data_IF_575003307801
#
_entry.id   IF_575003307801
#
_cell.length_a   1.000
_cell.length_b   1.000
_cell.length_c   1.000
_cell.angle_alpha   90.00
_cell.angle_beta   90.00
_cell.angle_gamma   90.00
#
_symmetry.space_group_name_H-M   'P 1'
#
loop_
_entity.id
_entity.type
_entity.pdbx_description
1 polymer ?
#
# COMPACT_ATOMS: atom_id res chain seq x y z
N UNK A 1 2.11 39.60 5.80
CA UNK A 1 2.84 38.82 5.36
C UNK A 1 2.83 37.38 5.65
N UNK A 2 2.41 36.13 5.06
CA UNK A 2 1.99 35.24 5.53
C UNK A 2 0.08 35.23 5.45
N UNK A 3 -0.34 35.44 4.80
CA UNK A 3 -1.72 35.56 4.02
C UNK A 3 -1.78 34.42 3.26
N UNK A 4 -2.51 32.96 3.04
CA UNK A 4 -2.32 32.23 2.23
C UNK A 4 -2.99 32.77 1.31
N UNK A 5 -2.22 32.81 -0.23
CA UNK A 5 -3.12 32.94 -1.17
C UNK A 5 -3.44 31.94 -2.59
N UNK A 6 -3.70 32.62 -3.22
CA UNK A 6 -3.80 31.16 -4.34
C UNK A 6 -2.37 31.20 -4.93
N UNK A 7 -2.76 29.49 -5.28
CA UNK A 7 -1.36 29.24 -5.71
C UNK A 7 -1.68 27.66 -6.46
N UNK A 8 -0.64 26.82 -6.84
CA UNK A 8 -0.30 25.92 -7.61
C UNK A 8 -1.07 24.88 -6.31
N UNK A 9 -1.69 24.12 -6.44
CA UNK A 9 -2.02 23.01 -5.53
C UNK A 9 -2.27 21.59 -6.14
N UNK A 10 -1.59 20.74 -4.93
CA UNK A 10 -1.48 19.35 -5.79
C UNK A 10 -0.10 19.04 -6.75
N UNK A 11 -0.10 18.15 -7.13
CA UNK A 11 1.26 16.88 -7.37
C UNK A 11 2.30 17.20 -6.58
N UNK A 12 1.52 17.00 -5.49
CA UNK A 12 2.89 16.53 -4.39
C UNK A 12 2.90 15.12 -3.71
N UNK A 13 3.91 14.91 -3.13
CA UNK A 13 3.98 13.25 -3.02
C UNK A 13 3.23 13.50 -1.05
N UNK A 14 2.40 13.06 -1.10
CA UNK A 14 1.60 12.49 0.11
C UNK A 14 1.22 11.42 0.72
N UNK A 15 1.64 10.98 2.04
CA UNK A 15 1.71 10.00 2.46
C UNK A 15 0.87 9.96 3.62
N UNK A 16 -0.10 9.02 3.92
CA UNK A 16 -0.54 8.74 4.77
C UNK A 16 -0.36 7.71 5.95
N UNK A 17 0.13 7.77 7.01
CA UNK A 17 1.06 6.62 8.04
C UNK A 17 -0.62 5.92 8.90
N UNK A 18 0.20 4.92 9.13
CA UNK A 18 -0.50 4.18 9.84
C UNK A 18 -2.18 3.51 9.23
N UNK A 19 -2.16 3.34 8.09
CA UNK A 19 -2.99 2.90 7.40
C UNK A 19 -3.11 1.52 7.37
N UNK A 20 -4.16 0.42 8.14
CA UNK A 20 -4.41 -0.67 8.33
C UNK A 20 -4.81 -1.99 7.25
N UNK A 21 -4.01 -2.46 7.57
CA UNK A 21 -4.62 -3.79 5.83
C UNK A 21 -5.77 -4.42 6.62
N UNK A 22 -6.71 -4.58 6.26
CA UNK A 22 -8.17 -5.14 5.69
C UNK A 22 -7.93 -6.71 5.33
N UNK A 23 -7.27 -6.92 4.54
CA UNK A 23 -6.96 -8.48 3.92
C UNK A 23 -5.85 -8.08 2.98
N UNK A 24 -5.50 -9.38 2.62
CA UNK A 24 -4.40 -9.61 1.72
C UNK A 24 -4.99 -10.79 0.96
N UNK A 25 -5.25 -10.69 -0.43
CA UNK A 25 -5.70 -11.85 -1.22
C UNK A 25 -4.26 -12.13 -2.29
N UNK A 26 -3.52 -12.92 -2.01
CA UNK A 26 -2.53 -13.55 -2.43
C UNK A 26 -2.90 -14.20 -3.99
N UNK A 27 -4.21 -14.60 -4.38
CA UNK A 27 -4.06 -15.10 -5.58
C UNK A 27 -4.83 -14.32 -6.57
N UNK A 28 -5.56 -13.34 -6.07
CA UNK A 28 -5.54 -12.13 -7.26
C UNK A 28 -4.87 -10.91 -7.03
N UNK A 29 -3.23 -11.01 -6.18
CA UNK A 29 -2.79 -9.97 -5.77
C UNK A 29 -2.68 -8.98 -5.36
N UNK A 30 -4.20 -8.91 -4.94
CA UNK A 30 -4.89 -7.52 -4.26
C UNK A 30 -4.53 -7.28 -2.60
N UNK A 31 -3.85 -6.11 -2.54
CA UNK A 31 -4.65 -5.22 -1.14
C UNK A 31 -5.67 -4.72 -0.47
N UNK A 32 -6.34 -4.81 0.44
CA UNK A 32 -7.42 -4.26 0.99
C UNK A 32 -6.76 -3.40 1.91
N UNK A 33 -6.81 -2.33 1.56
CA UNK A 33 -6.15 -1.13 2.48
C UNK A 33 -7.59 -0.55 3.19
N UNK A 34 -7.78 -0.40 4.77
CA UNK A 34 -8.69 0.67 5.29
C UNK A 34 -8.08 1.80 5.63
N UNK A 35 -8.92 2.69 4.89
CA UNK A 35 -8.96 3.96 4.75
C UNK A 35 -8.84 4.54 3.41
N UNK A 36 -8.17 6.09 3.26
CA UNK A 36 -8.02 6.48 2.16
C UNK A 36 -6.50 6.41 1.32
N UNK A 37 -6.41 6.30 -0.20
CA UNK A 37 -5.01 6.36 -0.35
C UNK A 37 -5.19 7.63 -1.45
N UNK A 38 -3.92 8.37 -1.49
CA UNK A 38 -3.40 9.70 -2.28
C UNK A 38 -3.32 9.75 -2.85
N UNK A 39 -4.12 10.46 -4.22
CA UNK A 39 -3.90 10.02 -5.65
C UNK A 39 -5.46 9.66 -6.76
N UNK A 40 -5.13 9.74 -7.63
CA UNK A 40 -6.38 9.20 -8.76
C UNK A 40 -6.56 7.60 -8.53
N UNK A 41 -7.34 6.88 -9.23
CA UNK A 41 -7.58 5.82 -9.55
C UNK A 41 -6.06 5.15 -10.39
N UNK A 42 -6.18 3.94 -10.25
CA UNK A 42 -5.21 3.41 -11.27
C UNK A 42 -3.60 4.06 -11.24
N UNK A 43 -3.49 5.00 -10.24
CA UNK A 43 -2.09 5.45 -9.65
C UNK A 43 -1.31 4.70 -9.30
N UNK A 44 0.11 4.88 -9.48
CA UNK A 44 1.28 4.06 -9.07
C UNK A 44 1.40 4.70 -7.35
N UNK A 45 1.48 3.47 -6.44
CA UNK A 45 1.73 4.16 -5.07
C UNK A 45 3.01 3.22 -4.46
N UNK A 46 3.53 4.05 -3.26
CA UNK A 46 4.71 3.61 -2.94
C UNK A 46 4.13 2.78 -1.10
N UNK A 47 4.16 1.41 -1.12
CA UNK A 47 3.49 0.84 0.30
C UNK A 47 4.81 0.61 0.92
N UNK A 48 5.11 1.24 2.42
CA UNK A 48 5.86 0.67 2.99
C UNK A 48 5.61 0.21 4.26
N UNK A 49 6.35 -0.12 5.93
CA UNK A 49 5.83 -0.62 6.90
C UNK A 49 5.82 1.26 7.70
N UNK A 50 4.88 0.99 9.12
CA UNK A 50 4.40 1.73 9.52
C UNK A 50 5.68 2.31 10.35
N UNK A 51 5.88 3.22 10.13
CA UNK A 51 6.93 3.75 11.33
C UNK A 51 6.56 3.86 12.75
N UNK A 52 5.62 4.36 13.12
CA UNK A 52 5.17 4.83 14.26
C UNK A 52 4.07 3.51 15.28
N UNK A 53 4.34 2.36 13.98
CA UNK A 53 4.03 1.14 14.78
C UNK A 53 4.61 -0.02 14.77
N UNK A 54 4.77 -0.30 16.41
CA UNK A 54 5.73 -1.82 16.12
C UNK A 54 5.13 -2.91 15.21
N UNK A 55 5.97 -3.53 14.31
CA UNK A 55 5.66 -4.68 13.81
C UNK A 55 5.42 -5.66 14.41
N UNK A 56 5.02 -6.76 14.10
CA UNK A 56 4.57 -7.79 14.82
C UNK A 56 5.19 -8.82 15.05
N UNK A 57 6.12 -9.68 15.78
CA UNK A 57 7.37 -10.12 15.98
C UNK A 57 6.96 -11.52 14.89
N UNK A 58 5.92 -11.93 14.45
CA UNK A 58 5.83 -12.96 13.89
C UNK A 58 5.77 -12.40 12.14
N UNK A 59 6.10 -11.54 11.83
CA UNK A 59 6.43 -11.29 10.36
C UNK A 59 7.62 -11.65 9.87
N UNK A 60 7.59 -12.09 8.74
CA UNK A 60 8.72 -13.12 8.10
C UNK A 60 9.50 -11.47 7.19
N UNK A 61 10.85 -11.86 7.96
CA UNK A 61 12.01 -11.06 7.28
C UNK A 61 12.87 -11.62 6.17
N UNK A 62 13.06 -11.51 5.55
CA UNK A 62 12.84 -9.93 4.62
C UNK A 62 11.98 -9.96 3.50
N UNK A 63 11.14 -10.68 3.20
CA UNK A 63 10.18 -10.62 2.22
C UNK A 63 9.17 -11.87 2.61
N UNK A 64 7.98 -11.79 2.42
CA UNK A 64 7.41 -12.94 2.05
C UNK A 64 6.78 -13.20 0.52
N UNK A 65 8.03 -14.13 0.25
CA UNK A 65 8.26 -14.07 -1.27
C UNK A 65 7.49 -15.34 -1.44
N UNK A 66 6.31 -14.94 -2.76
CA UNK A 66 5.52 -15.93 -3.35
C UNK A 66 7.18 -16.30 -4.49
N UNK A 67 7.01 -17.61 -4.41
CA UNK A 67 7.76 -18.41 -4.93
C UNK A 67 7.41 -18.56 -6.15
N UNK A 68 7.84 -18.10 -7.75
CA UNK A 68 7.24 -18.64 -8.56
C UNK A 68 6.03 -20.03 -9.17
N UNK A 69 6.17 -20.59 -8.22
CA UNK A 69 5.80 -22.29 -8.28
C UNK A 69 4.24 -22.04 -7.99
N UNK A 70 3.33 -21.13 -7.26
CA UNK A 70 1.89 -21.53 -6.87
C UNK A 70 1.07 -20.35 -7.90
N UNK A 71 1.69 -19.95 -8.85
CA UNK A 71 0.87 -19.78 -9.97
C UNK A 71 0.87 -20.42 -11.26
N UNK A 72 1.27 -21.24 -11.20
CA UNK A 72 0.76 -22.22 -12.08
C UNK A 72 -0.14 -23.31 -12.45
N UNK A 73 -1.14 -23.36 -11.01
CA UNK A 73 -2.06 -24.12 -10.84
C UNK A 73 -3.74 -23.81 -11.26
N UNK A 74 -3.64 -22.76 -11.11
CA UNK A 74 -4.68 -22.10 -11.21
C UNK A 74 -5.70 -21.17 -12.09
N UNK A 75 -4.76 -21.78 -13.00
CA UNK A 75 -5.41 -20.81 -14.70
C UNK A 75 -5.55 -22.02 -15.43
N UNK A 76 -6.95 -22.56 -15.27
CA UNK A 76 -7.74 -24.10 -16.40
C UNK A 76 -8.93 -23.86 -16.03
N UNK A 77 -9.96 -23.10 -16.11
CA UNK A 77 -11.13 -23.49 -16.34
C UNK A 77 -11.87 -21.94 -17.37
#
# INVERSE_FOLDING_TARGET
KGKKMAGHMGAEQVTIINLKIAAVDPEEGLILVDGAVPGPKNGIVKIRDAVKRALPKEAPMPAGLKTKAEVADGQAA
#
